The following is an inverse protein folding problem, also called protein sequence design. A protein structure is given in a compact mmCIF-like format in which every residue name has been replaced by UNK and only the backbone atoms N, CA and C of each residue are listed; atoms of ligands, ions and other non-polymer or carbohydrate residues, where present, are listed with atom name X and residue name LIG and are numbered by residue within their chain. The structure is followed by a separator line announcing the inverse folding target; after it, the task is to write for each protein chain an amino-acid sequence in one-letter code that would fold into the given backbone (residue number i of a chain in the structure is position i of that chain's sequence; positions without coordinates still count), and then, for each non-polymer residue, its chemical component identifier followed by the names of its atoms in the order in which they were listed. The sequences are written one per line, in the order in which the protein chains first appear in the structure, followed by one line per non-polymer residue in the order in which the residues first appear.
data_IF_962548303227
#
_entry.id   IF_962548303227
#
_cell.length_a   1.000
_cell.length_b   1.000
_cell.length_c   1.000
_cell.angle_alpha   90.00
_cell.angle_beta   90.00
_cell.angle_gamma   90.00
#
_symmetry.space_group_name_H-M   'P 1'
#
loop_
_entity.id
_entity.type
_entity.pdbx_description
1 polymer ?
#
# COMPACT_ATOMS: atom_id res chain seq x y z
N UNK A 1 20.01 1.69 8.58
CA UNK A 1 21.10 2.39 8.23
C UNK A 1 20.76 2.63 6.66
N UNK A 2 19.98 3.08 5.97
CA UNK A 2 20.46 3.59 5.06
C UNK A 2 21.71 4.31 4.43
N UNK A 3 22.91 4.32 4.09
CA UNK A 3 23.70 4.71 3.74
C UNK A 3 23.41 5.51 2.01
N UNK A 4 22.53 7.02 2.28
CA UNK A 4 22.87 7.44 0.71
C UNK A 4 24.28 7.62 1.20
N UNK A 5 24.92 6.92 -0.69
CA UNK A 5 25.99 6.96 -1.29
C UNK A 5 25.88 8.39 -1.91
N UNK A 6 26.83 9.87 -1.67
CA UNK A 6 26.92 10.60 -2.15
C UNK A 6 26.90 10.75 -3.79
N UNK A 7 26.41 12.28 -4.12
CA UNK A 7 25.92 11.67 -5.99
C UNK A 7 27.15 11.79 -6.38
N UNK A 8 27.65 10.61 -6.93
CA UNK A 8 28.69 10.56 -8.27
C UNK A 8 28.27 11.91 -9.13
N UNK A 9 28.86 12.73 -9.69
CA UNK A 9 28.89 13.64 -10.77
C UNK A 9 29.23 12.59 -11.91
N UNK A 10 28.15 12.04 -12.62
CA UNK A 10 28.35 11.11 -13.92
C UNK A 10 29.22 11.72 -14.84
N UNK A 11 30.65 11.05 -15.42
CA UNK A 11 31.57 11.93 -16.07
C UNK A 11 31.20 11.03 -17.30
N UNK A 12 31.65 11.87 -18.36
CA UNK A 12 31.08 11.79 -19.55
C UNK A 12 31.66 10.49 -20.58
N UNK A 13 32.27 9.24 -19.91
CA UNK A 13 31.90 7.97 -20.21
C UNK A 13 30.88 6.42 -19.90
N UNK A 14 29.84 6.87 -19.17
CA UNK A 14 29.12 6.30 -19.04
C UNK A 14 27.50 5.62 -20.36
N UNK A 15 28.56 5.63 -21.15
CA UNK A 15 27.35 5.93 -22.23
C UNK A 15 27.20 4.26 -22.72
N UNK A 16 28.56 3.28 -22.39
CA UNK A 16 28.75 2.17 -22.80
C UNK A 16 27.34 1.46 -22.10
N UNK A 17 26.57 1.91 -21.09
CA UNK A 17 26.09 1.04 -20.02
C UNK A 17 24.65 1.32 -20.32
N UNK A 18 24.37 2.25 -21.43
CA UNK A 18 22.62 1.96 -21.75
C UNK A 18 22.78 1.03 -23.01
N UNK A 19 23.86 0.39 -24.02
CA UNK A 19 23.95 -0.28 -25.14
C UNK A 19 23.64 -2.20 -24.33
N UNK A 20 23.65 -2.13 -22.93
CA UNK A 20 23.78 -3.43 -22.26
C UNK A 20 22.09 -3.54 -22.06
N UNK A 21 21.41 -2.65 -21.89
CA UNK A 21 19.80 -2.92 -21.51
C UNK A 21 19.43 -3.15 -22.67
N UNK A 22 19.53 -2.60 -23.97
CA UNK A 22 18.65 -3.03 -24.97
C UNK A 22 18.90 -4.66 -25.30
N UNK A 23 20.01 -5.36 -24.48
CA UNK A 23 20.29 -7.18 -25.08
C UNK A 23 19.81 -7.96 -23.59
N UNK A 24 19.21 -7.31 -22.84
CA UNK A 24 18.17 -7.82 -21.60
C UNK A 24 17.51 -8.46 -22.16
N UNK A 25 17.29 -10.20 -21.87
CA UNK A 25 16.28 -11.38 -22.53
C UNK A 25 14.89 -10.58 -22.14
N UNK A 26 13.85 -10.73 -22.66
CA UNK A 26 12.39 -10.57 -22.85
C UNK A 26 12.00 -10.21 -21.22
N UNK A 27 12.26 -11.40 -20.45
CA UNK A 27 11.88 -11.72 -19.22
C UNK A 27 12.71 -10.76 -18.38
N UNK A 28 13.61 -9.55 -18.66
CA UNK A 28 14.23 -8.84 -17.79
C UNK A 28 13.51 -7.44 -18.10
N UNK A 29 12.86 -7.10 -19.03
CA UNK A 29 12.66 -6.22 -19.47
C UNK A 29 10.85 -6.06 -18.88
N UNK A 30 11.15 -5.31 -17.47
CA UNK A 30 10.25 -4.88 -16.27
C UNK A 30 8.94 -4.38 -17.22
N UNK A 31 7.75 -4.20 -16.43
CA UNK A 31 6.94 -3.60 -17.30
C UNK A 31 6.78 -2.19 -17.16
N UNK A 32 6.74 -1.74 -18.55
CA UNK A 32 6.49 -0.47 -18.66
C UNK A 32 5.82 1.17 -18.21
N UNK A 33 4.58 -0.27 -17.63
CA UNK A 33 3.39 0.56 -16.52
C UNK A 33 3.43 -0.41 -15.25
N UNK A 34 3.17 -0.31 -13.87
CA UNK A 34 2.65 -0.66 -13.14
C UNK A 34 1.41 0.30 -12.88
N UNK A 35 0.44 -0.55 -12.33
CA UNK A 35 -0.62 -0.27 -11.23
C UNK A 35 -0.60 -0.76 -10.57
N UNK A 36 -0.73 -0.01 -9.36
CA UNK A 36 -1.23 -0.52 -7.92
C UNK A 36 -2.63 -0.35 -7.67
N UNK A 37 -3.06 -1.31 -7.25
CA UNK A 37 -4.13 -1.22 -6.69
C UNK A 37 -3.92 -1.50 -5.23
N UNK A 38 -4.36 -0.32 -4.56
CA UNK A 38 -4.92 -0.76 -3.07
C UNK A 38 -5.52 -0.76 -2.19
N UNK A 39 -5.77 -1.82 -1.78
CA UNK A 39 -7.25 -2.36 -0.90
C UNK A 39 -7.55 -1.12 -0.08
N UNK A 40 -8.87 -1.30 0.62
CA UNK A 40 -9.41 -0.26 1.12
C UNK A 40 -9.22 -0.66 2.86
N UNK A 41 -8.95 -0.11 3.75
CA UNK A 41 -8.83 0.09 4.89
C UNK A 41 -10.18 0.05 5.53
N UNK A 42 -10.20 -1.25 6.58
CA UNK A 42 -11.69 -1.59 7.31
C UNK A 42 -11.96 -0.36 8.25
N UNK A 43 -12.90 0.35 7.38
CA UNK A 43 -13.59 1.28 7.49
C UNK A 43 -15.03 1.00 8.69
N UNK A 44 -14.93 -0.51 9.20
CA UNK A 44 -16.17 -0.02 10.23
C UNK A 44 -15.19 0.26 11.52
N UNK A 45 -13.92 0.62 11.65
CA UNK A 45 -13.08 0.99 12.65
C UNK A 45 -13.20 2.65 13.37
N UNK A 46 -14.46 2.92 12.36
CA UNK A 46 -14.30 4.76 12.33
C UNK A 46 -14.65 4.96 13.76
N UNK A 47 -15.91 4.27 14.16
CA UNK A 47 -16.31 4.22 15.54
C UNK A 47 -15.66 4.35 16.64
N UNK A 48 -14.22 3.56 16.57
CA UNK A 48 -13.20 3.99 17.60
C UNK A 48 -12.71 5.07 17.28
N UNK A 49 -12.86 6.06 16.35
CA UNK A 49 -12.42 7.64 15.93
C UNK A 49 -12.98 8.40 15.97
N UNK A 50 -14.56 8.34 16.37
CA UNK A 50 -15.23 8.87 16.61
C UNK A 50 -15.49 9.34 18.56
N UNK A 51 -14.25 10.54 18.44
CA UNK A 51 -14.10 11.16 19.68
C UNK A 51 -14.07 12.82 19.96
N UNK A 52 -14.54 13.47 20.51
CA UNK A 52 -14.67 14.80 20.67
C UNK A 52 -15.57 15.27 19.85
N UNK A 53 -16.40 16.84 20.38
CA UNK A 53 -16.99 17.11 19.58
C UNK A 53 -16.68 17.49 17.57
N UNK A 54 -15.51 17.42 17.69
CA UNK A 54 -15.37 18.10 15.86
C UNK A 54 -15.46 16.91 15.00
N UNK A 55 -14.65 15.50 15.44
CA UNK A 55 -15.04 14.60 15.09
C UNK A 55 -16.53 13.85 14.96
N UNK A 56 -17.31 13.59 15.98
CA UNK A 56 -18.72 13.38 16.37
C UNK A 56 -19.39 14.70 15.21
N UNK A 57 -19.52 15.85 15.32
CA UNK A 57 -20.29 16.94 14.13
C UNK A 57 -19.88 16.05 12.50
N UNK A 58 -18.40 15.92 12.11
CA UNK A 58 -17.94 15.62 11.19
C UNK A 58 -18.58 14.24 10.88
N UNK A 59 -18.49 13.35 11.40
CA UNK A 59 -18.70 12.10 11.41
C UNK A 59 -20.69 11.74 11.15
N UNK A 60 -21.04 12.61 11.94
CA UNK A 60 -22.88 12.76 11.39
C UNK A 60 -23.12 12.97 10.66
N UNK A 61 -22.09 14.17 10.00
CA UNK A 61 -22.66 14.11 8.82
C UNK A 61 -21.84 13.55 7.25
N UNK A 62 -20.75 13.22 7.38
CA UNK A 62 -20.15 12.41 6.23
C UNK A 62 -19.73 10.83 6.25
N UNK A 63 -19.93 10.13 7.61
CA UNK A 63 -19.95 8.90 7.92
C UNK A 63 -20.91 8.37 8.37
N UNK A 64 -22.24 9.09 8.90
CA UNK A 64 -23.18 8.15 9.65
C UNK A 64 -23.66 7.38 9.91
N UNK A 65 -23.64 5.99 9.14
CA UNK A 65 -23.94 4.75 9.19
C UNK A 65 -22.52 4.48 9.47
N UNK A 66 -21.28 4.56 9.60
CA UNK A 66 -20.75 3.98 10.53
C UNK A 66 -20.00 4.00 11.64
N UNK A 67 -20.39 5.53 12.21
CA UNK A 67 -20.14 6.10 13.20
C UNK A 67 -20.89 6.12 13.78
N UNK A 68 -22.13 5.71 14.10
CA UNK A 68 -23.62 5.96 15.06
C UNK A 68 -24.43 4.67 14.13
N UNK A 69 -24.82 4.29 12.95
CA UNK A 69 -26.23 3.57 12.83
C UNK A 69 -25.82 1.69 12.70
N UNK A 70 -24.88 2.09 11.73
CA UNK A 70 -24.79 0.00 11.40
C UNK A 70 -24.10 -0.30 12.49
N UNK A 71 -24.47 -1.88 12.99
CA UNK A 71 -23.57 -2.89 13.82
C UNK A 71 -22.20 -2.75 12.95
N UNK A 72 -21.29 -2.87 13.80
CA UNK A 72 -19.71 -2.83 13.08
C UNK A 72 -19.47 -4.02 12.28
N UNK A 73 -20.00 -5.54 12.46
CA UNK A 73 -20.07 -6.35 11.73
C UNK A 73 -20.64 -6.59 9.95
N UNK A 74 -21.41 -5.77 10.12
CA UNK A 74 -22.20 -5.50 8.70
C UNK A 74 -21.37 -5.17 7.72
N UNK A 75 -21.04 -3.53 8.35
CA UNK A 75 -20.08 -2.79 7.91
C UNK A 75 -18.68 -3.70 7.39
N UNK A 76 -18.49 -4.00 8.64
CA UNK A 76 -16.98 -5.30 8.47
C UNK A 76 -17.02 -6.17 6.91
N UNK A 77 -18.49 -7.17 6.86
CA UNK A 77 -18.71 -7.79 6.14
C UNK A 77 -18.82 -7.38 4.74
N UNK A 78 -19.25 -6.05 4.27
CA UNK A 78 -19.28 -5.41 3.05
C UNK A 78 -17.88 -4.85 2.91
N UNK A 79 -17.13 -4.56 3.95
CA UNK A 79 -15.28 -4.16 3.64
C UNK A 79 -15.01 -5.44 2.88
N UNK A 80 -15.09 -6.60 4.02
CA UNK A 80 -14.15 -7.98 3.86
C UNK A 80 -14.83 -8.60 2.11
N UNK A 81 -15.94 -8.06 1.90
CA UNK A 81 -16.76 -8.33 0.55
C UNK A 81 -15.44 -7.79 -0.38
N UNK A 82 -15.68 -6.52 -0.04
CA UNK A 82 -15.34 -5.46 -1.27
C UNK A 82 -14.22 -5.69 -1.48
N UNK A 83 -12.95 -6.21 -0.42
CA UNK A 83 -11.55 -6.51 -0.34
C UNK A 83 -11.45 -8.02 -1.05
N UNK A 84 -12.02 -8.92 -0.87
CA UNK A 84 -12.22 -9.90 -2.00
C UNK A 84 -12.05 -9.64 -2.90
N UNK A 85 -13.92 -9.25 -3.34
CA UNK A 85 -13.91 -9.26 -4.68
C UNK A 85 -12.93 -8.31 -5.42
N UNK A 86 -12.02 -7.50 -4.82
CA UNK A 86 -11.25 -6.51 -5.64
C UNK A 86 -9.91 -7.61 -5.81
N UNK A 87 -9.57 -8.27 -4.81
CA UNK A 87 -8.36 -9.53 -4.98
C UNK A 87 -8.95 -10.46 -6.12
N UNK A 88 -10.05 -11.16 -6.04
CA UNK A 88 -9.70 -11.80 -7.39
C UNK A 88 -10.12 -11.43 -8.43
N UNK A 89 -10.62 -10.03 -8.78
CA UNK A 89 -10.55 -9.01 -9.97
C UNK A 89 -9.02 -8.71 -10.66
N UNK A 90 -8.02 -8.36 -9.78
CA UNK A 90 -6.90 -8.76 -9.82
C UNK A 90 -6.17 -9.47 -10.04
N UNK A 91 -6.22 -10.97 -9.43
CA UNK A 91 -5.87 -12.15 -9.40
C UNK A 91 -6.33 -12.62 -10.91
N UNK A 92 -7.40 -12.36 -11.33
CA UNK A 92 -8.03 -12.96 -12.20
C UNK A 92 -7.07 -13.51 -13.41
N UNK A 93 -5.95 -12.46 -13.75
CA UNK A 93 -5.51 -12.77 -14.96
C UNK A 93 -6.00 -11.83 -16.02
N UNK A 94 -7.00 -11.09 -16.14
CA UNK A 94 -7.91 -9.94 -16.49
C UNK A 94 -6.71 -9.07 -17.26
N UNK A 95 -6.22 -8.46 -16.59
CA UNK A 95 -4.98 -7.53 -16.79
C UNK A 95 -3.56 -7.95 -17.64
N UNK A 96 -3.19 -9.68 -17.32
CA UNK A 96 -1.94 -10.06 -17.87
C UNK A 96 -2.08 -10.46 -19.36
N UNK A 97 -2.18 -9.37 -20.24
CA UNK A 97 -2.88 -9.53 -21.71
C UNK A 97 -1.45 -8.98 -22.50
N UNK A 98 -0.13 -8.26 -22.03
CA UNK A 98 0.33 -7.68 -22.21
C UNK A 98 2.15 -7.75 -21.69
N UNK A 99 3.46 -7.57 -21.92
CA UNK A 99 4.40 -7.78 -21.46
C UNK A 99 4.86 -6.63 -20.76
N UNK A 100 4.59 -5.14 -21.32
CA UNK A 100 4.47 -4.31 -21.33
C UNK A 100 3.88 -3.32 -19.74
N UNK A 101 2.93 -4.44 -19.27
CA UNK A 101 1.50 -3.80 -18.32
C UNK A 101 1.79 -4.90 -17.51
N UNK A 102 1.35 -4.02 -16.08
CA UNK A 102 0.91 -5.27 -14.62
C UNK A 102 0.00 -4.43 -13.89
N UNK A 103 -0.80 -5.29 -13.35
CA UNK A 103 -1.57 -4.52 -11.91
C UNK A 103 -1.61 -5.56 -11.08
N UNK A 104 -0.89 -5.28 -9.86
CA UNK A 104 -0.66 -5.52 -8.70
C UNK A 104 -1.35 -4.80 -7.57
N UNK A 105 -2.17 -5.81 -7.09
CA UNK A 105 -2.75 -5.92 -5.38
C UNK A 105 -1.68 -5.39 -4.16
N UNK A 106 -1.96 -4.65 -3.52
CA UNK A 106 -1.53 -4.02 -2.46
C UNK A 106 -2.31 -4.61 -1.25
N UNK A 107 -2.19 -5.04 -0.30
CA UNK A 107 -2.67 -5.47 0.53
C UNK A 107 -3.07 -4.94 2.23
N UNK A 108 -1.70 -4.38 1.97
CA UNK A 108 -1.22 -3.51 3.14
C UNK A 108 -2.19 -2.95 4.12
N UNK A 109 -3.44 -2.80 3.91
CA UNK A 109 -4.53 -2.10 4.22
C UNK A 109 -5.71 -2.94 4.68
N UNK A 110 -5.39 -4.24 4.22
CA UNK A 110 -6.39 -5.32 4.39
C UNK A 110 -6.76 -5.66 6.56
N UNK A 111 -5.92 -5.73 6.73
CA UNK A 111 -5.75 -6.10 8.32
C UNK A 111 -4.96 -5.09 9.23
N UNK A 112 -5.02 -3.70 8.28
CA UNK A 112 -4.64 -2.47 9.33
C UNK A 112 -5.70 -2.06 10.33
N UNK A 113 -4.82 -2.39 11.47
CA UNK A 113 -5.64 -2.12 13.02
C UNK A 113 -5.36 -0.59 13.04
N UNK A 114 -5.87 0.44 13.28
CA UNK A 114 -6.04 1.54 14.19
C UNK A 114 -4.67 1.76 14.76
N UNK A 115 -3.86 2.49 14.87
CA UNK A 115 -2.66 2.93 15.42
C UNK A 115 -3.02 3.30 16.59
N UNK A 116 -2.25 2.92 17.76
CA UNK A 116 -2.86 3.31 19.07
C UNK A 116 -1.89 3.86 20.22
N UNK A 117 -2.25 5.09 20.65
CA UNK A 117 -1.11 6.05 21.13
C UNK A 117 -0.68 5.21 22.85
N UNK A 118 0.11 5.66 23.85
CA UNK A 118 0.60 4.89 24.91
C UNK A 118 -0.37 4.56 25.84
N UNK A 119 -1.74 4.95 25.73
CA UNK A 119 -2.97 4.92 26.31
C UNK A 119 -3.93 4.00 25.93
N UNK A 120 -3.10 2.89 25.19
CA UNK A 120 -4.20 2.24 23.99
C UNK A 120 -5.02 2.65 23.07
N UNK A 121 -4.99 3.97 23.22
CA UNK A 121 -6.25 4.62 22.58
C UNK A 121 -6.03 5.05 21.10
N UNK A 122 -6.70 5.09 19.90
CA UNK A 122 -6.68 5.47 18.93
C UNK A 122 -5.78 6.63 18.79
N UNK A 123 -4.39 6.70 18.35
CA UNK A 123 -3.83 8.08 18.10
C UNK A 123 -4.07 8.44 16.77
N UNK A 124 -4.83 10.03 17.23
CA UNK A 124 -4.93 10.77 16.22
C UNK A 124 -4.36 11.31 15.51
N UNK A 125 -3.18 11.50 15.67
CA UNK A 125 -2.05 12.25 14.98
C UNK A 125 -1.37 11.57 13.05
N UNK A 126 -2.23 10.10 13.37
CA UNK A 126 -2.16 9.69 12.27
C UNK A 126 -3.55 10.02 11.21
N UNK A 127 -4.56 10.73 11.79
CA UNK A 127 -5.44 11.00 11.16
C UNK A 127 -5.38 12.67 11.19
N UNK A 128 -6.90 12.93 9.78
CA UNK A 128 -6.74 14.88 9.67
C UNK A 128 -7.64 15.12 10.51
N UNK A 129 -7.82 16.25 10.77
CA UNK A 129 -8.79 16.86 11.37
C UNK A 129 -10.36 16.53 11.53
N UNK A 130 -10.73 15.65 10.30
CA UNK A 130 -12.27 14.81 10.65
C UNK A 130 -11.86 14.02 11.31
N UNK A 131 -10.59 13.10 11.31
CA UNK A 131 -10.68 11.96 12.11
C UNK A 131 -10.77 10.57 11.53
N UNK A 132 -11.04 11.03 10.30
CA UNK A 132 -11.06 9.99 9.13
C UNK A 132 -9.91 9.66 8.03
N UNK A 133 -9.71 10.88 7.30
CA UNK A 133 -8.58 11.13 6.50
C UNK A 133 -7.35 10.85 7.18
N UNK A 134 -6.26 9.97 5.91
CA UNK A 134 -4.87 10.24 6.59
C UNK A 134 -4.64 11.76 6.81
N UNK A 135 -3.54 11.79 8.20
CA UNK A 135 -2.82 13.12 7.79
C UNK A 135 -1.68 13.05 7.25
N UNK A 136 -1.20 14.18 7.85
CA UNK A 136 0.53 14.01 6.49
C UNK A 136 1.04 12.56 7.50
N UNK A 137 1.24 12.50 8.81
CA UNK A 137 1.95 11.21 9.53
C UNK A 137 1.54 9.98 8.92
N UNK A 138 -0.11 9.88 8.72
CA UNK A 138 -0.68 8.84 8.13
C UNK A 138 -0.32 8.30 6.83
N UNK A 139 -0.33 9.46 5.68
CA UNK A 139 0.22 9.19 3.88
C UNK A 139 1.54 8.62 4.37
N UNK A 140 2.32 9.42 4.94
CA UNK A 140 3.68 8.89 5.12
C UNK A 140 3.87 7.77 5.26
N UNK A 141 3.51 6.85 6.52
CA UNK A 141 3.17 5.61 6.55
C UNK A 141 2.39 4.90 5.87
N UNK A 142 2.03 5.15 5.27
CA UNK A 142 0.66 4.73 3.55
C UNK A 142 1.84 3.99 2.91
N UNK A 143 3.12 5.52 2.74
CA UNK A 143 3.45 5.24 1.70
C UNK A 143 4.57 4.48 2.00
N UNK A 144 4.89 4.07 2.99
CA UNK A 144 6.13 3.33 3.37
C UNK A 144 5.87 2.14 3.44
N UNK A 145 4.11 1.59 3.83
CA UNK A 145 3.92 0.40 3.66
C UNK A 145 3.53 -0.52 2.32
N UNK A 146 3.03 0.80 1.30
CA UNK A 146 2.77 0.71 -0.12
C UNK A 146 4.30 -0.01 -0.77
N UNK A 147 5.33 1.04 -0.61
CA UNK A 147 6.99 0.93 -0.64
C UNK A 147 6.93 -0.78 -0.57
N UNK A 148 7.23 -1.24 0.61
CA UNK A 148 7.53 -2.08 1.07
C UNK A 148 6.62 -3.31 0.24
N UNK A 149 5.51 -3.42 0.27
CA UNK A 149 4.95 -4.19 -0.05
C UNK A 149 4.99 -4.34 -1.79
N UNK A 150 5.52 -3.64 -2.65
CA UNK A 150 5.93 -3.34 -3.66
C UNK A 150 6.93 -4.39 -4.06
N UNK A 151 8.01 -4.34 -2.70
CA UNK A 151 9.54 -5.47 -3.30
C UNK A 151 9.36 -6.41 -2.32
N UNK A 152 7.73 -6.96 -2.18
CA UNK A 152 7.12 -8.58 -1.55
C UNK A 152 6.61 -9.16 -2.77
N UNK A 153 7.36 -10.51 -3.13
CA UNK A 153 6.71 -11.45 -3.89
C UNK A 153 4.58 -11.06 -3.79
N UNK A 154 3.98 -11.46 -4.94
CA UNK A 154 2.63 -11.98 -5.01
C UNK A 154 2.62 -13.07 -4.36
N UNK A 155 1.51 -13.02 -3.36
CA UNK A 155 0.87 -13.91 -2.83
C UNK A 155 1.84 -14.64 -1.20
N UNK A 156 2.92 -13.27 -1.02
CA UNK A 156 3.76 -13.04 0.42
C UNK A 156 3.94 -11.91 1.11
N UNK A 157 3.25 -10.60 -0.04
CA UNK A 157 2.43 -9.29 0.48
C UNK A 157 2.11 -9.22 2.51
N UNK A 158 2.65 -8.48 2.76
CA UNK A 158 1.99 -7.84 3.94
C UNK A 158 0.53 -7.27 3.93
N UNK A 159 -0.37 -7.66 4.65
CA UNK A 159 -1.75 -7.65 4.86
C UNK A 159 -2.04 -6.20 5.80
N UNK A 160 -0.70 -5.93 6.49
CA UNK A 160 -1.21 -4.81 7.41
C UNK A 160 -0.01 -3.79 7.33
N UNK A 161 -0.12 -2.66 7.77
CA UNK A 161 1.21 -1.88 7.65
C UNK A 161 2.09 -1.88 9.19
N UNK A 162 3.20 -2.06 9.66
CA UNK A 162 3.80 -2.36 10.61
C UNK A 162 4.59 -0.67 10.62
N UNK A 163 3.85 -0.33 11.99
CA UNK A 163 4.19 1.14 12.56
C UNK A 163 5.81 0.75 13.24
N UNK A 164 6.67 2.03 12.52
CA UNK A 164 7.98 1.83 13.03
C UNK A 164 9.15 0.23 12.27
N UNK A 165 8.33 0.22 11.28
CA UNK A 165 9.27 -1.23 10.51
C UNK A 165 10.27 0.39 9.56
N UNK A 166 11.21 -0.20 9.29
CA UNK A 166 12.14 0.30 8.18
C UNK A 166 11.59 -0.04 6.74
N UNK A 167 12.21 1.23 5.95
CA UNK A 167 12.13 1.01 4.44
C UNK A 167 12.81 0.38 3.99
N UNK A 168 12.87 -0.50 3.11
CA UNK A 168 12.94 -2.13 2.40
C UNK A 168 13.94 -1.43 1.10
N UNK A 169 14.78 -1.91 0.63
CA UNK A 169 15.59 -2.10 -0.46
C UNK A 169 15.40 -3.24 -1.23
N UNK A 170 15.32 -2.89 -3.02
CA UNK A 170 15.07 -4.15 -3.38
C UNK A 170 17.16 -4.77 -3.36
N UNK A 171 17.23 -5.69 -3.59
CA UNK A 171 18.32 -6.76 -3.98
C UNK A 171 18.72 -6.62 -4.97
N UNK A 172 20.29 -6.72 -4.96
CA UNK A 172 21.20 -6.68 -6.53
C UNK A 172 20.51 -8.12 -7.46
N UNK A 173 19.92 -9.24 -6.50
CA UNK A 173 19.51 -10.34 -7.06
C UNK A 173 17.92 -10.19 -7.84
N UNK A 174 16.73 -8.97 -7.14
CA UNK A 174 15.76 -8.71 -7.71
C UNK A 174 15.72 -7.10 -7.11
N UNK A 175 16.32 -6.40 -8.68
CA UNK A 175 16.31 -5.19 -8.86
C UNK A 175 14.91 -4.64 -9.12
N UNK A 176 13.87 -5.55 -9.30
CA UNK A 176 12.51 -4.94 -9.40
C UNK A 176 11.69 -5.31 -8.96
N UNK A 177 10.86 -4.40 -8.74
CA UNK A 177 9.26 -4.92 -8.16
C UNK A 177 8.57 -6.29 -8.29
N UNK A 178 8.01 -6.87 -7.41
CA UNK A 178 7.24 -8.15 -7.46
C UNK A 178 5.64 -8.01 -8.40
N UNK A 179 5.32 -8.70 -9.37
CA UNK A 179 4.48 -8.89 -10.21
C UNK A 179 3.51 -9.92 -10.44
N UNK A 180 2.74 -10.08 -10.74
CA UNK A 180 2.59 -12.06 -10.84
C UNK A 180 3.16 -12.72 -11.57
N UNK A 181 4.11 -12.34 -12.81
CA UNK A 181 4.84 -13.04 -13.51
C UNK A 181 6.46 -13.07 -12.91
N UNK A 182 6.87 -12.55 -11.46
CA UNK A 182 7.92 -12.92 -11.56
C UNK A 182 7.91 -13.34 -9.88
N UNK A 183 6.96 -13.85 -9.23
CA UNK A 183 6.89 -13.98 -7.84
C UNK A 183 6.84 -15.52 -7.83
N UNK A 184 6.28 -16.11 -8.71
CA UNK A 184 6.59 -17.75 -8.53
C UNK A 184 7.61 -18.48 -8.26
N UNK A 185 8.74 -17.61 -8.61
CA UNK A 185 10.58 -18.44 -8.91
C UNK A 185 10.99 -18.81 -7.49
#
# INVERSE_FOLDING_TARGET
MCLLQEPQVLRRGDVHSEHQASSRPAAQRGARAFVNVVNVLDVSQIKELNRGLACTVLHYFECRCGAFKQPTEELRQIVLEYQGNLSALVNSGVYDTRDDFTVVLQPFLEKTVLPKNRCGKPDLAYFAPDCFHLSGLGNARAAQALWNNMIEPVGAKRTDWHIGEPIECLSPEQPYFYTNKNSNK
#
